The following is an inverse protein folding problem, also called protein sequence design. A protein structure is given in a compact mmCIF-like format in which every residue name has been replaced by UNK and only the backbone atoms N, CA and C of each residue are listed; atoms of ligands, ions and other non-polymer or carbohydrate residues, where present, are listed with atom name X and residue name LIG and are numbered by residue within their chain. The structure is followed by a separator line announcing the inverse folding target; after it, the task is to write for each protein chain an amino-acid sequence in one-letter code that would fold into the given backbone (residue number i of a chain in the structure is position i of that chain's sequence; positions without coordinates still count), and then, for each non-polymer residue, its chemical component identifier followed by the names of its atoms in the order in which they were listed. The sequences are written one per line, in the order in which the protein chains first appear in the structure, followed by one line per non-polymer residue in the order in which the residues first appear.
data_IF_161014384155
#
_entry.id   IF_161014384155
#
_cell.length_a   1.000
_cell.length_b   1.000
_cell.length_c   1.000
_cell.angle_alpha   90.00
_cell.angle_beta   90.00
_cell.angle_gamma   90.00
#
_symmetry.space_group_name_H-M   'P 1'
#
loop_
_entity.id
_entity.type
_entity.pdbx_description
1 polymer ?
#
# COMPACT_ATOMS: atom_id res chain seq x y z
N UNK A 1 -27.02 -31.80 -9.36
CA UNK A 1 -25.74 -30.86 -8.25
C UNK A 1 -25.42 -29.73 -8.80
N UNK A 2 -26.16 -28.94 -8.16
CA UNK A 2 -25.89 -27.74 -8.73
C UNK A 2 -24.80 -26.82 -8.12
N UNK A 3 -23.57 -27.45 -8.38
CA UNK A 3 -22.40 -26.80 -7.84
C UNK A 3 -22.37 -25.37 -8.03
N UNK A 4 -21.48 -24.73 -6.88
CA UNK A 4 -21.53 -23.77 -6.22
C UNK A 4 -20.06 -23.40 -6.81
N UNK A 5 -20.13 -22.30 -7.46
CA UNK A 5 -18.92 -22.27 -8.56
C UNK A 5 -17.87 -21.11 -8.14
N UNK A 6 -18.11 -21.35 -6.66
CA UNK A 6 -17.12 -20.81 -5.58
C UNK A 6 -16.96 -21.41 -4.51
N UNK A 7 -15.65 -21.46 -3.71
CA UNK A 7 -14.96 -21.28 -2.67
C UNK A 7 -15.56 -21.21 -1.57
N UNK A 8 -15.85 -21.45 -0.30
CA UNK A 8 -16.76 -20.17 0.49
C UNK A 8 -16.23 -20.94 2.30
N UNK A 9 -16.23 -19.61 2.86
CA UNK A 9 -15.82 -20.42 4.39
C UNK A 9 -15.49 -18.90 5.39
N UNK A 10 -15.38 -19.84 6.78
CA UNK A 10 -14.87 -18.45 7.10
C UNK A 10 -13.26 -18.62 7.59
N UNK A 11 -12.91 -16.98 7.63
CA UNK A 11 -11.40 -16.88 7.64
C UNK A 11 -10.49 -17.97 7.52
N UNK A 12 -10.73 -17.75 6.15
CA UNK A 12 -9.68 -18.63 5.04
C UNK A 12 -8.82 -17.32 4.19
N UNK A 13 -8.01 -18.28 3.43
CA UNK A 13 -6.58 -17.58 2.77
C UNK A 13 -5.63 -18.26 2.32
N UNK A 14 -5.50 -17.50 1.41
CA UNK A 14 -4.23 -18.35 0.60
C UNK A 14 -2.91 -17.47 -0.04
N UNK A 15 -1.67 -18.08 -0.01
CA UNK A 15 -0.39 -17.68 -0.04
C UNK A 15 0.19 -18.20 -1.65
N UNK A 16 0.60 -16.64 -2.07
CA UNK A 16 0.89 -17.30 -3.78
C UNK A 16 2.39 -16.39 -3.45
N UNK A 17 3.85 -17.40 -3.85
CA UNK A 17 5.12 -17.41 -4.36
C UNK A 17 4.89 -16.20 -5.18
N UNK A 18 5.50 -14.87 -5.23
CA UNK A 18 5.34 -13.91 -6.16
C UNK A 18 7.32 -13.10 -5.53
N UNK A 19 7.55 -12.50 -7.13
CA UNK A 19 8.98 -11.98 -6.67
C UNK A 19 8.90 -10.39 -5.64
N UNK A 20 9.30 -10.27 -4.43
CA UNK A 20 9.17 -9.37 -3.86
C UNK A 20 10.01 -8.18 -4.69
N UNK A 21 9.22 -7.22 -4.29
CA UNK A 21 10.01 -5.53 -5.16
C UNK A 21 8.69 -5.21 -6.14
N UNK A 22 8.09 -6.60 -6.92
CA UNK A 22 7.44 -6.40 -7.51
C UNK A 22 6.09 -5.79 -7.48
N UNK A 23 5.10 -5.45 -8.18
CA UNK A 23 3.80 -5.00 -8.25
C UNK A 23 2.73 -5.79 -9.53
N UNK A 24 1.88 -6.51 -8.82
CA UNK A 24 0.67 -7.48 -9.37
C UNK A 24 -0.70 -6.73 -9.60
N UNK A 25 -1.19 -7.15 -10.79
CA UNK A 25 -2.34 -6.69 -10.40
C UNK A 25 -3.59 -8.22 -10.55
N UNK A 26 -4.05 -7.74 -9.52
CA UNK A 26 -4.98 -9.07 -8.90
C UNK A 26 -6.83 -8.76 -9.57
N UNK A 27 -7.37 -9.65 -10.15
CA UNK A 27 -8.25 -9.37 -10.65
C UNK A 27 -9.36 -10.98 -9.86
N UNK A 28 -10.18 -10.30 -8.71
CA UNK A 28 -10.85 -11.47 -8.01
C UNK A 28 -12.01 -11.30 -8.07
N UNK A 29 -13.10 -11.92 -8.39
CA UNK A 29 -14.41 -12.59 -7.81
C UNK A 29 -14.86 -13.06 -6.62
N UNK A 30 -15.60 -12.00 -6.01
CA UNK A 30 -15.10 -12.33 -4.72
C UNK A 30 -16.52 -11.57 -3.51
N UNK A 31 -16.74 -12.23 -2.59
CA UNK A 31 -18.22 -11.69 -1.64
C UNK A 31 -17.34 -11.63 -0.35
N UNK A 32 -17.50 -10.79 0.74
CA UNK A 32 -16.87 -10.80 1.53
C UNK A 32 -15.83 -9.59 1.71
N UNK A 33 -14.87 -9.64 2.67
CA UNK A 33 -13.80 -9.02 2.98
C UNK A 33 -12.11 -9.50 2.71
N UNK A 34 -11.52 -9.24 2.36
CA UNK A 34 -10.30 -9.76 2.20
C UNK A 34 -9.30 -8.69 2.62
N UNK A 35 -8.19 -8.72 3.23
CA UNK A 35 -6.75 -8.78 3.61
C UNK A 35 -5.39 -8.89 2.63
N UNK A 36 -5.01 -7.60 2.21
CA UNK A 36 -3.64 -8.08 1.09
C UNK A 36 -2.99 -7.20 1.95
N UNK A 37 -1.41 -6.73 1.58
CA UNK A 37 -0.76 -8.43 2.14
C UNK A 37 0.00 -8.56 3.59
N UNK A 38 -0.37 -9.48 4.28
CA UNK A 38 0.35 -9.59 6.09
C UNK A 38 1.32 -9.24 5.65
N UNK A 39 1.59 -8.31 7.42
CA UNK A 39 3.27 -8.41 7.15
C UNK A 39 3.25 -9.35 9.10
N UNK A 40 2.74 -8.57 9.88
CA UNK A 40 2.77 -9.60 11.17
C UNK A 40 1.28 -9.29 11.76
N UNK A 41 1.06 -8.95 13.23
CA UNK A 41 0.31 -9.06 13.90
C UNK A 41 -0.28 -7.89 14.42
N UNK A 42 0.42 -6.66 13.72
CA UNK A 42 -0.39 -5.48 14.11
C UNK A 42 -0.65 -4.79 12.47
N UNK A 43 0.32 -5.21 11.76
CA UNK A 43 0.20 -4.57 10.09
C UNK A 43 -0.51 -6.28 8.82
N UNK A 44 -2.17 -6.01 9.57
CA UNK A 44 -2.50 -7.19 9.04
C UNK A 44 -3.18 -7.45 7.28
N UNK A 45 -2.83 -6.24 6.80
CA UNK A 45 -3.15 -6.14 5.65
C UNK A 45 -4.13 -4.73 5.15
N UNK A 46 -4.07 -4.33 4.23
CA UNK A 46 -5.13 -3.42 3.50
C UNK A 46 -6.24 -4.25 3.02
N UNK A 47 -7.49 -4.13 3.12
CA UNK A 47 -8.75 -4.06 3.68
C UNK A 47 -9.30 -3.93 2.31
N UNK A 48 -10.06 -4.69 1.50
CA UNK A 48 -11.24 -4.20 0.38
C UNK A 48 -12.62 -5.31 1.04
N UNK A 49 -13.47 -4.28 0.93
CA UNK A 49 -14.78 -5.74 0.60
C UNK A 49 -15.72 -5.12 -0.45
N UNK A 50 -16.48 -6.59 -0.43
CA UNK A 50 -17.83 -6.70 -1.40
C UNK A 50 -18.68 -7.23 -0.83
N UNK A 51 -20.07 -6.74 -1.01
CA UNK A 51 -21.36 -7.08 -0.17
C UNK A 51 -21.79 -8.35 -1.44
N UNK A 52 -21.38 -8.52 -2.39
CA UNK A 52 -21.95 -9.47 -3.29
C UNK A 52 -20.66 -9.72 -3.86
N UNK A 53 -20.89 -11.69 -4.59
CA UNK A 53 -20.31 -12.13 -5.14
C UNK A 53 -19.58 -11.16 -6.76
N UNK A 54 -18.98 -10.20 -6.80
CA UNK A 54 -18.99 -9.61 -7.85
C UNK A 54 -16.90 -9.65 -8.26
N UNK A 55 -16.44 -8.81 -9.27
CA UNK A 55 -15.24 -8.83 -9.80
C UNK A 55 -14.84 -7.24 -9.01
N UNK A 56 -13.51 -7.94 -8.64
CA UNK A 56 -12.64 -6.52 -8.18
C UNK A 56 -11.70 -6.25 -8.69
N UNK A 57 -10.42 -5.57 -9.46
CA UNK A 57 -9.29 -5.06 -9.71
C UNK A 57 -8.76 -4.57 -9.07
N UNK A 58 -7.35 -4.18 -8.81
CA UNK A 58 -6.49 -3.57 -8.26
C UNK A 58 -4.90 -4.64 -8.05
N UNK A 59 -3.98 -3.22 -7.84
CA UNK A 59 -2.89 -3.17 -7.80
C UNK A 59 -2.29 -3.54 -6.29
N UNK A 60 -1.20 -4.30 -6.77
CA UNK A 60 -0.26 -4.72 -5.01
C UNK A 60 0.96 -4.98 -5.20
N UNK A 61 1.32 -4.05 -4.62
CA UNK A 61 2.80 -4.63 -4.20
C UNK A 61 3.30 -5.62 -3.26
N UNK A 62 4.15 -6.67 -3.60
CA UNK A 62 4.65 -7.66 -2.73
C UNK A 62 6.25 -7.19 -2.16
N UNK A 63 6.27 -7.49 -1.22
CA UNK A 63 7.45 -7.15 -0.17
C UNK A 63 7.93 -7.90 1.08
N UNK A 64 8.98 -7.77 1.79
CA UNK A 64 8.98 -8.56 2.66
C UNK A 64 9.74 -9.76 2.43
N UNK A 65 8.53 -10.82 2.35
CA UNK A 65 9.02 -12.54 2.10
C UNK A 65 8.86 -13.17 1.24
N UNK A 66 8.09 -12.12 0.05
CA UNK A 66 7.81 -12.53 -1.70
C UNK A 66 6.82 -13.08 -1.57
N UNK A 67 5.74 -13.17 -0.55
CA UNK A 67 4.18 -14.43 -0.46
C UNK A 67 3.31 -13.04 -0.30
N UNK A 68 2.91 -12.71 -1.58
CA UNK A 68 1.41 -12.27 -1.10
C UNK A 68 0.22 -13.21 -0.69
N UNK A 69 0.04 -12.47 0.60
CA UNK A 69 -1.22 -13.11 1.71
C UNK A 69 -2.78 -12.17 1.19
N UNK A 70 -3.48 -13.53 0.99
CA UNK A 70 -4.95 -13.39 0.99
C UNK A 70 -5.84 -13.39 1.73
N UNK A 71 -5.93 -13.05 2.31
CA UNK A 71 -7.37 -13.47 3.60
C UNK A 71 -8.25 -13.30 3.46
N UNK A 72 -9.40 -13.82 3.68
CA UNK A 72 -10.86 -13.40 3.91
C UNK A 72 -11.08 -13.45 5.20
N UNK A 73 -11.76 -12.52 5.57
CA UNK A 73 -11.89 -12.14 7.44
C UNK A 73 -13.60 -12.06 7.45
N UNK A 74 -14.02 -12.63 8.61
CA UNK A 74 -15.31 -13.61 8.49
C UNK A 74 -15.76 -14.51 7.13
N UNK A 75 -16.74 -14.88 7.03
CA UNK A 75 -17.48 -15.10 6.02
C UNK A 75 -17.15 -14.63 4.44
N UNK A 76 -16.45 -15.53 3.72
CA UNK A 76 -16.06 -14.62 2.21
C UNK A 76 -15.81 -15.91 1.26
N UNK A 77 -16.46 -15.95 0.16
CA UNK A 77 -16.95 -16.37 -1.12
C UNK A 77 -15.94 -16.22 -2.36
N UNK A 78 -14.81 -16.98 -2.75
CA UNK A 78 -14.18 -16.74 -3.67
C UNK A 78 -14.65 -17.42 -4.75
N UNK A 79 -14.97 -17.22 -6.46
CA UNK A 79 -15.11 -17.78 -7.56
C UNK A 79 -13.71 -17.93 -8.37
N UNK A 80 -12.78 -16.94 -8.66
CA UNK A 80 -11.96 -16.44 -9.36
C UNK A 80 -10.93 -15.78 -8.69
N UNK A 81 -9.43 -15.90 -9.08
CA UNK A 81 -8.74 -14.98 -8.85
C UNK A 81 -7.50 -14.97 -10.11
N UNK A 82 -7.18 -14.22 -10.66
CA UNK A 82 -6.19 -14.02 -11.66
C UNK A 82 -4.89 -13.11 -10.86
N UNK A 83 -4.04 -13.23 -11.13
CA UNK A 83 -2.29 -12.70 -10.92
C UNK A 83 -1.60 -12.33 -11.93
N UNK A 84 -1.69 -11.08 -12.01
CA UNK A 84 -0.74 -10.52 -13.54
C UNK A 84 0.29 -9.50 -13.00
N UNK A 85 1.30 -10.10 -13.12
CA UNK A 85 3.00 -8.77 -13.48
C UNK A 85 2.71 -7.83 -13.84
N UNK A 86 2.44 -6.54 -13.09
CA UNK A 86 2.78 -5.05 -13.55
C UNK A 86 4.05 -4.46 -14.05
N UNK A 87 4.77 -4.62 -15.06
CA UNK A 87 5.62 -4.02 -15.73
C UNK A 87 5.90 -2.37 -15.08
N UNK A 88 6.92 -2.13 -14.84
CA UNK A 88 7.75 -0.88 -13.65
C UNK A 88 8.61 -0.32 -14.50
N UNK A 89 8.56 0.75 -15.39
CA UNK A 89 10.09 1.17 -15.98
C UNK A 89 10.34 2.52 -15.20
N UNK A 90 11.51 2.81 -15.06
CA UNK A 90 12.38 3.98 -14.12
C UNK A 90 11.70 5.10 -14.32
N UNK A 91 11.60 6.34 -14.13
CA UNK A 91 11.98 7.41 -14.55
C UNK A 91 12.96 7.72 -15.37
N UNK A 92 12.80 9.11 -15.59
CA UNK A 92 14.00 9.87 -16.26
C UNK A 92 14.98 10.87 -15.35
N UNK A 93 13.63 11.27 -14.35
CA UNK A 93 13.74 11.78 -13.19
C UNK A 93 13.44 10.70 -12.45
N UNK A 94 13.98 11.02 -10.74
CA UNK A 94 13.21 10.52 -10.10
C UNK A 94 11.70 11.78 -9.20
N UNK A 95 11.00 10.54 -8.95
CA UNK A 95 9.91 10.74 -8.67
C UNK A 95 9.70 11.39 -6.94
N UNK A 96 9.39 12.12 -6.15
CA UNK A 96 9.73 11.95 -4.80
C UNK A 96 8.11 12.47 -4.29
N UNK A 97 8.06 10.94 -3.75
CA UNK A 97 6.79 10.93 -3.12
C UNK A 97 6.57 10.77 -1.45
N UNK A 98 5.31 11.50 -0.88
CA UNK A 98 5.73 11.41 0.61
C UNK A 98 4.42 10.50 1.83
N UNK A 99 4.69 9.64 2.27
CA UNK A 99 4.32 9.22 3.88
C UNK A 99 3.84 10.07 4.74
N UNK A 100 2.62 10.02 5.05
CA UNK A 100 2.57 10.86 6.43
C UNK A 100 1.43 11.41 6.93
N UNK A 101 1.12 12.39 8.02
CA UNK A 101 -0.69 12.12 8.60
C UNK A 101 -1.10 13.68 8.17
N UNK A 102 -1.71 14.12 8.68
CA UNK A 102 -1.96 15.61 8.85
C UNK A 102 -1.02 16.86 8.50
N UNK A 103 -0.13 16.80 9.04
CA UNK A 103 1.37 17.11 9.31
C UNK A 103 1.94 17.24 7.56
N UNK A 104 1.86 16.38 6.78
CA UNK A 104 2.24 16.09 5.71
C UNK A 104 1.24 16.40 4.75
N UNK A 105 0.01 16.26 4.86
CA UNK A 105 -1.30 16.71 4.10
C UNK A 105 -2.13 17.53 4.12
N UNK A 106 -1.60 18.70 5.07
CA UNK A 106 -2.72 19.48 5.18
C UNK A 106 -2.19 20.87 4.31
N UNK A 107 -2.86 21.90 3.70
CA UNK A 107 -2.35 23.55 3.37
C UNK A 107 -1.60 24.02 4.35
N UNK A 108 -0.59 24.65 3.91
CA UNK A 108 0.60 24.56 5.32
C UNK A 108 1.43 24.00 5.36
N UNK A 109 1.36 22.75 4.97
CA UNK A 109 2.56 21.34 4.98
C UNK A 109 3.77 21.97 3.76
N UNK A 110 4.98 21.71 4.36
CA UNK A 110 5.97 21.74 3.39
C UNK A 110 5.82 20.77 1.80
N UNK A 111 5.25 19.51 2.20
CA UNK A 111 4.26 18.54 0.89
C UNK A 111 3.04 18.90 0.82
N UNK A 112 2.40 19.36 1.28
CA UNK A 112 1.48 20.22 0.19
C UNK A 112 1.77 21.93 -0.53
N UNK A 113 2.67 22.55 -0.02
CA UNK A 113 3.39 23.35 -0.62
C UNK A 113 4.27 23.11 -1.92
N UNK A 114 5.01 21.85 -1.84
CA UNK A 114 5.33 21.25 -3.27
C UNK A 114 5.10 20.86 -4.09
N UNK A 115 3.90 20.21 -3.78
CA UNK A 115 2.77 19.17 -4.59
C UNK A 115 2.36 20.55 -5.85
N UNK A 116 1.80 21.78 -5.23
CA UNK A 116 1.51 22.61 -5.85
C UNK A 116 1.91 23.99 -6.51
N UNK A 117 3.53 23.82 -6.33
CA UNK A 117 3.88 24.89 -6.17
C UNK A 117 5.56 24.63 -6.97
N UNK A 118 6.31 22.87 -7.14
CA UNK A 118 7.11 22.21 -8.02
C UNK A 118 8.16 23.30 -8.42
N UNK A 119 7.30 23.74 -9.75
CA UNK A 119 7.55 24.91 -10.81
C UNK A 119 8.29 25.74 -10.32
N UNK A 120 7.91 26.67 -8.97
CA UNK A 120 8.81 27.81 -8.30
C UNK A 120 9.93 27.57 -8.07
N UNK A 121 10.87 26.00 -7.64
CA UNK A 121 11.37 25.98 -7.53
C UNK A 121 12.24 25.33 -8.68
N UNK A 122 13.07 25.90 -9.18
CA UNK A 122 13.79 25.44 -10.41
C UNK A 122 15.11 24.77 -10.09
N UNK A 123 15.91 24.93 -8.83
CA UNK A 123 16.97 24.01 -8.55
C UNK A 123 16.19 22.37 -8.52
N UNK A 124 15.15 22.17 -7.56
CA UNK A 124 14.31 21.10 -7.31
C UNK A 124 13.66 20.45 -8.41
N UNK A 125 12.75 21.48 -9.09
CA UNK A 125 12.50 20.61 -10.35
C UNK A 125 12.65 20.34 -11.58
N UNK A 126 14.43 20.89 -11.75
CA UNK A 126 15.41 20.23 -12.31
C UNK A 126 15.83 18.91 -11.69
N UNK A 127 15.78 18.41 -10.97
CA UNK A 127 16.57 17.17 -10.41
C UNK A 127 15.24 16.33 -10.08
N UNK A 128 13.97 16.57 -9.91
CA UNK A 128 12.96 15.45 -9.70
C UNK A 128 12.00 15.50 -10.87
N UNK A 129 10.96 14.72 -11.29
CA UNK A 129 9.92 15.12 -12.23
C UNK A 129 8.71 15.45 -12.06
N UNK A 130 8.04 14.78 -10.46
CA UNK A 130 7.06 15.51 -9.97
C UNK A 130 7.13 15.05 -8.51
N UNK A 131 6.29 15.65 -7.76
CA UNK A 131 6.06 15.64 -5.97
C UNK A 131 4.78 15.08 -5.96
N UNK A 132 4.75 13.90 -5.02
CA UNK A 132 3.26 13.38 -4.98
C UNK A 132 3.22 13.58 -3.07
N UNK A 133 2.35 14.37 -2.59
CA UNK A 133 1.56 14.38 -1.77
C UNK A 133 0.98 13.18 -1.75
N UNK A 134 1.34 12.46 -0.59
CA UNK A 134 0.62 10.98 0.08
C UNK A 134 0.15 11.24 1.24
N UNK A 135 -0.13 12.73 1.93
CA UNK A 135 -0.06 12.17 3.42
C UNK A 135 -1.85 12.07 3.72
N UNK A 136 -1.92 11.19 4.94
CA UNK A 136 -3.59 11.74 4.90
C UNK A 136 -3.77 11.55 6.65
N UNK A 137 -4.83 12.62 6.98
CA UNK A 137 -5.05 13.16 7.82
C UNK A 137 -5.40 11.93 9.26
N UNK A 138 -5.13 12.54 10.63
CA UNK A 138 -5.24 11.19 11.56
C UNK A 138 -4.59 9.56 11.41
N UNK A 139 -3.81 9.87 10.52
CA UNK A 139 -3.36 8.21 10.06
C UNK A 139 -2.37 8.03 11.05
N UNK A 140 -1.75 6.73 11.18
CA UNK A 140 -1.02 6.17 12.14
C UNK A 140 -0.50 5.06 10.73
N UNK A 141 0.66 4.83 11.44
CA UNK A 141 1.00 3.25 10.25
C UNK A 141 0.88 2.36 9.98
N UNK A 142 -0.52 1.71 11.01
CA UNK A 142 -1.31 1.27 11.22
C UNK A 142 -2.82 1.22 11.05
N UNK A 143 -2.74 2.24 10.59
CA UNK A 143 -4.46 2.67 9.76
C UNK A 143 -3.92 3.05 8.17
N UNK A 144 -2.69 3.52 8.20
CA UNK A 144 -2.13 4.18 7.02
C UNK A 144 -1.87 2.65 6.32
N UNK A 145 -1.41 1.46 6.92
CA UNK A 145 -1.25 0.50 6.34
C UNK A 145 -2.86 0.10 5.79
N UNK A 146 -3.72 -0.52 6.81
CA UNK A 146 -4.93 -0.87 6.46
C UNK A 146 -5.98 0.49 6.07
N UNK A 147 -5.67 0.91 5.43
CA UNK A 147 -6.67 1.70 4.59
C UNK A 147 -6.22 1.53 3.20
N UNK A 148 -4.71 1.00 2.88
CA UNK A 148 -4.51 0.63 1.84
C UNK A 148 -3.35 1.83 0.74
N UNK A 149 -3.08 2.31 1.91
CA UNK A 149 -2.31 4.11 1.57
C UNK A 149 -1.09 3.74 1.41
N UNK A 150 0.17 2.75 1.94
CA UNK A 150 1.11 2.02 2.23
C UNK A 150 1.52 1.49 0.59
N UNK A 151 0.16 0.73 0.14
CA UNK A 151 0.13 -0.43 -0.74
C UNK A 151 -0.11 0.82 -2.46
N UNK A 152 -0.78 1.90 -1.93
CA UNK A 152 -1.16 2.88 -3.48
C UNK A 152 0.66 3.41 -3.34
N UNK A 153 1.52 4.15 -2.64
CA UNK A 153 2.65 4.28 -2.61
C UNK A 153 3.32 3.73 -3.40
N UNK A 154 3.57 2.12 -2.52
CA UNK A 154 4.57 1.47 -3.30
C UNK A 154 4.37 0.89 -4.62
N UNK A 155 2.73 0.95 -4.85
CA UNK A 155 2.82 0.60 -6.32
C UNK A 155 2.86 1.38 -7.16
N UNK A 156 3.01 2.88 -7.23
CA UNK A 156 3.19 3.82 -7.50
C UNK A 156 4.61 4.56 -7.76
N UNK A 157 5.53 3.87 -6.34
CA UNK A 157 6.75 4.38 -6.93
C UNK A 157 7.68 3.63 -8.31
N UNK A 158 8.68 3.99 -8.30
CA UNK A 158 9.31 3.31 -9.54
C UNK A 158 11.03 3.39 -8.95
N UNK A 159 11.98 2.68 -9.45
CA UNK A 159 13.16 2.58 -9.42
C UNK A 159 13.84 3.83 -9.36
N UNK A 160 14.85 4.24 -7.85
CA UNK A 160 15.13 5.93 -7.98
C UNK A 160 14.59 6.49 -7.71
N UNK A 161 12.88 6.21 -7.36
CA UNK A 161 12.36 7.17 -6.68
C UNK A 161 12.41 8.02 -5.52
N UNK A 162 12.52 8.82 -5.08
CA UNK A 162 12.26 9.11 -3.43
C UNK A 162 11.56 9.17 -2.58
N UNK A 163 11.33 8.41 -1.71
CA UNK A 163 10.24 8.64 -0.16
C UNK A 163 10.55 8.87 0.83
N UNK A 164 9.76 10.15 1.07
CA UNK A 164 9.84 10.90 2.77
C UNK A 164 9.18 10.22 3.53
N UNK A 165 9.19 9.56 5.06
CA UNK A 165 7.85 9.48 6.18
C UNK A 165 8.08 10.48 6.82
N UNK A 166 7.31 10.94 7.38
CA UNK A 166 6.83 12.61 8.37
C UNK A 166 5.56 12.12 8.77
N UNK A 167 5.82 12.63 10.15
CA UNK A 167 4.10 13.01 10.95
C UNK A 167 3.80 11.53 11.31
N UNK A 168 4.46 10.68 10.61
CA UNK A 168 3.51 9.44 11.54
C UNK A 168 3.28 9.63 12.85
N UNK A 169 4.60 9.30 14.10
CA UNK A 169 4.39 9.30 15.00
C UNK A 169 2.99 10.26 15.66
N UNK A 170 2.68 11.35 15.25
CA UNK A 170 2.16 12.38 15.51
C UNK A 170 0.49 11.69 16.45
N UNK A 171 -0.47 11.02 15.31
CA UNK A 171 -1.95 10.10 15.91
C UNK A 171 -1.74 9.22 16.15
N UNK A 172 -0.29 8.71 16.59
CA UNK A 172 0.08 7.11 17.67
C UNK A 172 -0.08 7.20 18.67
N UNK A 173 -1.15 7.30 19.15
CA UNK A 173 -1.37 7.24 20.73
C UNK A 173 -1.12 5.87 21.73
N UNK A 174 -0.85 4.85 20.81
CA UNK A 174 -1.09 3.34 21.30
C UNK A 174 -0.04 2.18 21.22
N UNK A 175 0.73 2.54 19.89
CA UNK A 175 2.09 1.86 20.22
C UNK A 175 3.50 2.30 20.95
N UNK A 176 3.99 1.22 21.58
CA UNK A 176 4.95 1.47 22.24
C UNK A 176 6.16 2.17 21.28
N UNK A 177 7.39 2.67 22.00
CA UNK A 177 8.16 2.98 20.82
C UNK A 177 9.02 1.77 20.13
N UNK A 178 8.75 0.43 20.66
CA UNK A 178 9.52 -0.79 19.80
C UNK A 178 8.74 -0.88 18.74
N UNK A 179 7.40 -1.16 18.54
CA UNK A 179 6.60 -0.87 18.15
C UNK A 179 6.45 0.27 16.98
N UNK A 180 6.23 1.51 17.27
CA UNK A 180 6.50 2.48 16.26
C UNK A 180 7.85 1.98 15.54
N UNK A 181 8.90 1.96 16.21
CA UNK A 181 10.29 1.90 15.44
C UNK A 181 10.07 0.50 14.45
N UNK A 182 9.39 -0.55 14.98
CA UNK A 182 9.49 -1.86 14.11
C UNK A 182 8.76 -1.48 12.90
N UNK A 183 7.67 -0.92 12.91
CA UNK A 183 6.34 -0.37 12.10
C UNK A 183 7.17 0.56 11.09
N UNK A 184 8.08 1.82 11.67
CA UNK A 184 8.77 2.33 10.38
C UNK A 184 9.55 1.78 9.58
N UNK A 185 10.20 0.74 10.05
CA UNK A 185 11.04 -0.01 9.71
C UNK A 185 10.43 -0.72 8.37
N UNK A 186 9.63 -1.65 8.99
CA UNK A 186 8.47 -2.29 7.66
C UNK A 186 8.44 -0.95 6.73
N UNK A 187 7.76 0.00 6.53
CA UNK A 187 7.79 0.89 5.39
C UNK A 187 8.90 1.38 4.86
N UNK A 188 9.87 1.27 5.55
CA UNK A 188 11.30 1.67 4.77
C UNK A 188 11.85 0.21 4.13
N UNK A 189 11.86 -0.80 4.72
CA UNK A 189 12.25 -1.99 3.79
C UNK A 189 11.40 -2.32 3.08
N UNK A 190 10.07 -2.28 2.73
CA UNK A 190 9.10 -2.51 1.47
C UNK A 190 9.40 -0.82 0.71
N UNK A 191 9.87 -0.21 1.09
CA UNK A 191 10.03 1.03 0.25
C UNK A 191 11.27 0.42 -0.77
N UNK A 192 12.31 0.42 -0.21
CA UNK A 192 13.43 -0.49 -0.30
C UNK A 192 13.60 -1.69 -1.59
N UNK A 193 12.47 -2.26 -0.94
CA UNK A 193 12.04 -3.25 -1.94
C UNK A 193 11.79 -3.06 -3.47
N UNK A 194 11.17 -1.84 -3.61
CA UNK A 194 10.68 -1.28 -4.67
C UNK A 194 11.67 -0.81 -5.45
N UNK A 195 12.64 -0.51 -5.09
CA UNK A 195 13.71 -0.25 -6.12
C UNK A 195 14.45 1.14 -5.61
#
# INVERSE_FOLDING_TARGET
ADGESYMSGQNFGFKLNLTAGEVYEITAVYEGTIKCERVNSSLTGFERTKKTLESDTYKTAVFGDGVLDITFSGDGKLSSLTVEKVERTANSKPAWWTIGDSTVQQNGSWAYTLNNTLSDYPKLSNVISVFYNSGQAGRQHRSYYTEGLLNNVLCGIKSGDVVSISGMGTNDTSSTKDEFKEYNNIYIDAIKAMG
#
